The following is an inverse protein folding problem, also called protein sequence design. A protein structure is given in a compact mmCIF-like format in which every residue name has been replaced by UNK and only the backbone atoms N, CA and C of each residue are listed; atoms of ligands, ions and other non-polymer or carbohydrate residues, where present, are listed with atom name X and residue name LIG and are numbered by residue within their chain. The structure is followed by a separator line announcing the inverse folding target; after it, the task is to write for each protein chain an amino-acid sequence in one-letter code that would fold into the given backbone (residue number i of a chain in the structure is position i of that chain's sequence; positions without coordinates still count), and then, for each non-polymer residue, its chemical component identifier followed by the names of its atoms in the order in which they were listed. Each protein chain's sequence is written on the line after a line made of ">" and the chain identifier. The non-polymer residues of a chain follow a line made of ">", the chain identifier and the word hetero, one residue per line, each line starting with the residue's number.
data_IF_486248602320
#
_entry.id   IF_486248602320
#
_cell.length_a   1.000
_cell.length_b   1.000
_cell.length_c   1.000
_cell.angle_alpha   90.00
_cell.angle_beta   90.00
_cell.angle_gamma   90.00
#
_symmetry.space_group_name_H-M   'P 1'
#
loop_
_entity.id
_entity.type
_entity.pdbx_description
1 polymer ?
#
# COMPACT_ATOMS: atom_id res chain seq x y z
N UNK A 1 21.85 21.68 -12.49
CA UNK A 1 20.70 21.63 -11.65
C UNK A 1 19.83 22.27 -11.54
N UNK A 2 20.96 23.44 -10.10
CA UNK A 2 20.16 24.11 -9.61
C UNK A 2 19.61 25.61 -11.20
N UNK A 3 20.33 25.38 -11.59
CA UNK A 3 19.96 26.67 -12.82
C UNK A 3 18.56 26.41 -13.92
N UNK A 4 18.88 24.73 -13.71
CA UNK A 4 17.60 24.63 -14.38
C UNK A 4 16.39 24.45 -13.72
N UNK A 5 16.35 24.44 -11.87
CA UNK A 5 14.91 23.99 -10.59
C UNK A 5 15.07 25.67 -11.36
N UNK A 6 15.62 26.70 -11.37
CA UNK A 6 15.34 28.36 -11.43
C UNK A 6 15.11 28.64 -12.88
N UNK A 7 15.38 28.14 -13.88
CA UNK A 7 14.88 28.22 -15.48
C UNK A 7 13.24 27.85 -15.58
N UNK A 8 13.08 26.51 -14.70
CA UNK A 8 11.31 26.00 -14.74
C UNK A 8 10.44 26.85 -13.92
N UNK A 9 10.72 27.70 -13.27
CA UNK A 9 9.96 29.26 -12.46
C UNK A 9 9.13 27.85 -11.09
N UNK A 10 8.02 28.51 -10.53
CA UNK A 10 7.99 28.13 -9.53
C UNK A 10 6.79 26.78 -9.78
N UNK A 11 5.99 26.24 -10.47
CA UNK A 11 5.65 25.24 -11.21
C UNK A 11 6.40 23.58 -10.94
N UNK A 12 7.58 23.89 -10.55
CA UNK A 12 8.34 22.55 -10.37
C UNK A 12 8.03 22.19 -8.75
N UNK A 13 8.04 23.17 -7.65
CA UNK A 13 7.64 22.30 -6.66
C UNK A 13 6.89 21.82 -5.93
N UNK A 14 5.18 21.89 -6.24
CA UNK A 14 4.63 20.78 -6.25
C UNK A 14 4.66 19.28 -6.86
N UNK A 15 5.71 19.18 -8.39
CA UNK A 15 6.18 18.03 -8.90
C UNK A 15 7.69 17.21 -7.82
N UNK A 16 8.54 18.16 -6.99
CA UNK A 16 9.50 17.74 -6.22
C UNK A 16 8.68 17.00 -5.30
N UNK A 17 7.87 17.83 -4.53
CA UNK A 17 6.83 17.55 -3.27
C UNK A 17 6.54 15.90 -3.91
N UNK A 18 5.84 16.31 -4.56
CA UNK A 18 4.67 14.58 -5.38
C UNK A 18 6.29 13.56 -5.17
N UNK A 19 7.51 13.65 -5.70
CA UNK A 19 8.03 12.92 -5.88
C UNK A 19 9.09 12.34 -4.50
N UNK A 20 9.18 13.57 -3.87
CA UNK A 20 9.33 12.85 -2.41
C UNK A 20 8.44 11.71 -1.50
N UNK A 21 7.26 12.67 -1.85
CA UNK A 21 5.83 11.52 -0.89
C UNK A 21 6.46 10.10 -1.75
N UNK A 22 6.19 10.19 -3.23
CA UNK A 22 6.49 9.18 -3.96
C UNK A 22 7.24 7.96 -3.54
N UNK A 23 8.45 8.41 -3.15
CA UNK A 23 9.78 7.69 -3.05
C UNK A 23 9.68 7.21 -1.68
N UNK A 24 9.32 8.23 -0.35
CA UNK A 24 8.81 7.56 1.09
C UNK A 24 7.53 6.45 0.81
N UNK A 25 6.51 6.30 0.04
CA UNK A 25 5.63 5.63 0.23
C UNK A 25 6.23 4.46 -0.97
N UNK A 26 6.91 4.61 -2.02
CA UNK A 26 8.04 3.09 -1.92
C UNK A 26 8.47 2.60 -1.18
N UNK A 27 9.48 3.17 -0.75
CA UNK A 27 10.23 2.59 0.56
C UNK A 27 9.65 1.78 1.78
N UNK A 28 8.56 2.53 2.27
CA UNK A 28 8.04 1.69 2.96
C UNK A 28 7.22 0.56 2.18
N UNK A 29 6.73 0.86 1.17
CA UNK A 29 5.96 -0.41 0.71
C UNK A 29 6.73 -1.45 0.49
N UNK A 30 7.98 -1.11 -0.28
CA UNK A 30 9.21 -2.45 -0.42
C UNK A 30 9.36 -2.62 0.80
N UNK A 31 9.19 -2.48 2.38
CA UNK A 31 9.47 -2.94 3.27
C UNK A 31 8.11 -3.68 3.91
N UNK A 32 6.55 -3.01 3.95
CA UNK A 32 5.79 -3.64 4.58
C UNK A 32 4.98 -4.69 3.92
N UNK A 33 5.21 -5.16 1.79
CA UNK A 33 4.73 -6.28 1.32
C UNK A 33 5.80 -7.39 0.90
N UNK A 34 6.99 -7.22 2.18
CA UNK A 34 7.95 -8.41 2.09
C UNK A 34 6.90 -9.62 3.07
N UNK A 35 7.74 -10.47 1.53
CA UNK A 35 6.75 -12.24 2.12
C UNK A 35 7.03 -12.38 3.77
N UNK A 36 8.02 -11.64 4.49
CA UNK A 36 8.54 -12.33 5.71
C UNK A 36 7.82 -11.52 6.96
N UNK A 37 7.00 -10.79 6.25
CA UNK A 37 5.87 -9.81 7.14
C UNK A 37 4.69 -10.04 6.77
N UNK A 38 4.58 -10.25 5.63
CA UNK A 38 2.67 -10.83 5.21
C UNK A 38 2.46 -12.31 5.30
N UNK A 39 3.27 -12.89 4.89
CA UNK A 39 3.12 -14.30 4.79
C UNK A 39 4.40 -14.83 5.30
N UNK A 40 4.69 -14.77 6.72
CA UNK A 40 5.96 -15.58 7.05
C UNK A 40 6.03 -16.72 6.94
N UNK A 41 7.34 -18.08 6.12
CA UNK A 41 7.04 -18.91 5.71
C UNK A 41 7.27 -19.73 6.96
N UNK A 42 6.24 -21.09 6.74
CA UNK A 42 6.28 -22.39 7.84
C UNK A 42 4.98 -21.27 8.98
N UNK A 43 4.46 -20.14 8.57
CA UNK A 43 3.42 -19.55 9.46
C UNK A 43 2.09 -20.97 9.43
N UNK A 44 1.93 -20.98 8.52
CA UNK A 44 0.67 -22.32 8.32
C UNK A 44 0.98 -23.83 9.22
N UNK A 45 1.87 -24.05 8.71
CA UNK A 45 2.56 -25.54 9.65
C UNK A 45 2.60 -25.43 10.88
N UNK A 46 2.93 -24.15 11.85
CA UNK A 46 2.86 -24.18 13.23
C UNK A 46 1.42 -23.95 13.25
N UNK A 47 0.86 -23.46 13.03
CA UNK A 47 -0.42 -22.68 13.52
C UNK A 47 -1.40 -24.44 13.06
N UNK A 48 -0.63 -25.39 12.36
CA UNK A 48 -1.93 -26.34 12.36
C UNK A 48 -1.18 -27.34 13.58
N UNK A 49 -0.34 -27.28 13.57
CA UNK A 49 0.56 -28.41 14.12
C UNK A 49 0.05 -27.83 15.83
N UNK A 50 -0.01 -27.06 16.39
CA UNK A 50 -0.63 -25.62 17.77
C UNK A 50 -1.69 -26.40 18.16
N UNK A 51 -2.82 -26.31 16.64
CA UNK A 51 -3.56 -27.08 16.87
C UNK A 51 -4.40 -28.28 16.72
N UNK A 52 -3.35 -28.94 16.37
CA UNK A 52 -3.39 -30.61 16.43
C UNK A 52 -2.74 -30.78 18.00
N UNK A 53 -1.85 -30.28 18.61
CA UNK A 53 -1.87 -30.98 20.17
C UNK A 53 -2.60 -29.83 21.57
N UNK A 54 -3.26 -28.84 21.12
CA UNK A 54 -3.67 -28.21 22.43
C UNK A 54 -4.77 -28.63 21.73
N UNK A 55 -5.62 -28.20 20.47
CA UNK A 55 -7.12 -28.00 20.14
C UNK A 55 -7.44 -26.46 19.98
N UNK A 56 -8.82 -25.84 19.83
CA UNK A 56 -8.91 -24.42 19.67
C UNK A 56 -8.88 -23.82 20.81
N UNK A 57 -7.93 -22.94 20.82
CA UNK A 57 -8.17 -22.16 22.29
C UNK A 57 -8.21 -20.49 22.07
N UNK A 58 -8.59 -19.84 22.82
CA UNK A 58 -8.72 -18.04 22.60
C UNK A 58 -7.49 -17.66 22.25
N UNK A 59 -6.08 -18.13 23.15
CA UNK A 59 -5.44 -17.73 23.05
C UNK A 59 -4.32 -18.01 21.51
N UNK A 60 -4.62 -19.10 21.23
CA UNK A 60 -4.07 -19.82 19.72
C UNK A 60 -4.85 -18.60 18.73
N UNK A 61 -6.14 -18.23 19.22
CA UNK A 61 -6.28 -17.22 18.05
C UNK A 61 -5.76 -15.97 18.24
N UNK A 62 -5.60 -15.65 19.15
CA UNK A 62 -5.06 -14.06 19.43
C UNK A 62 -3.69 -14.10 19.29
N UNK A 63 -3.26 -15.11 19.06
CA UNK A 63 -1.50 -15.64 19.00
C UNK A 63 -1.43 -15.25 17.57
N UNK A 64 -2.06 -16.50 16.96
CA UNK A 64 -2.27 -16.51 15.30
C UNK A 64 -2.80 -14.89 14.82
N UNK A 65 -3.48 -14.34 15.28
CA UNK A 65 -4.02 -12.94 14.15
C UNK A 65 -2.64 -11.76 15.01
N UNK A 66 -1.86 -12.15 15.22
CA UNK A 66 -0.81 -11.05 15.95
C UNK A 66 0.65 -11.92 14.75
N UNK A 67 0.51 -12.68 14.23
CA UNK A 67 1.91 -12.67 13.57
C UNK A 67 1.85 -12.23 12.04
N UNK A 68 0.60 -11.34 11.89
CA UNK A 68 0.70 -10.52 10.73
C UNK A 68 -0.57 -10.62 9.62
N UNK A 69 -0.40 -10.67 8.80
CA UNK A 69 -1.74 -10.46 7.80
C UNK A 69 -2.11 -11.74 7.55
N UNK A 70 -1.52 -12.55 7.19
CA UNK A 70 -1.65 -13.84 6.55
C UNK A 70 -2.16 -14.63 8.63
N UNK A 71 -2.10 -14.31 9.25
CA UNK A 71 -2.08 -14.53 10.56
C UNK A 71 -3.49 -14.45 11.06
N UNK A 72 -4.08 -12.66 10.39
CA UNK A 72 -5.37 -12.45 10.62
C UNK A 72 -6.01 -13.39 10.32
N UNK A 73 -5.89 -14.23 8.85
CA UNK A 73 -6.68 -14.39 7.77
C UNK A 73 -7.00 -16.03 8.76
N UNK A 74 -5.81 -16.95 9.29
CA UNK A 74 -5.38 -18.12 9.84
C UNK A 74 -6.19 -18.21 11.16
N UNK A 75 -6.26 -17.54 11.72
CA UNK A 75 -7.08 -17.00 12.80
C UNK A 75 -8.52 -17.05 12.70
N UNK A 76 -9.75 -16.38 11.30
CA UNK A 76 -10.75 -16.85 11.29
C UNK A 76 -11.08 -18.05 10.47
N UNK A 77 -9.76 -18.61 10.01
CA UNK A 77 -10.04 -20.09 9.67
C UNK A 77 -10.49 -20.93 10.73
N UNK A 78 -9.34 -20.93 11.80
CA UNK A 78 -9.53 -21.43 12.97
C UNK A 78 -10.75 -20.93 14.19
N UNK A 79 -11.03 -19.84 13.83
CA UNK A 79 -12.38 -19.68 15.03
C UNK A 79 -13.44 -19.85 13.98
N UNK A 80 -13.82 -20.34 12.61
CA UNK A 80 -15.18 -21.33 11.73
C UNK A 80 -14.56 -22.73 11.85
N UNK A 81 -13.66 -23.03 12.55
CA UNK A 81 -13.06 -24.75 12.36
C UNK A 81 -14.62 -25.96 11.97
N UNK A 82 -15.77 -25.31 13.18
CA UNK A 82 -16.31 -25.93 13.28
C UNK A 82 -17.75 -25.77 12.28
N UNK A 83 -17.40 -24.66 11.65
CA UNK A 83 -18.57 -24.38 11.11
C UNK A 83 -18.63 -24.89 9.75
N UNK A 84 -19.54 -25.45 8.51
CA UNK A 84 -19.97 -25.75 7.53
C UNK A 84 -18.61 -25.27 6.62
N UNK A 85 -18.00 -26.30 5.44
CA UNK A 85 -16.54 -25.87 4.58
C UNK A 85 -17.04 -24.59 3.99
N UNK A 86 -18.61 -24.12 3.83
CA UNK A 86 -19.10 -23.25 3.01
C UNK A 86 -18.65 -21.86 3.85
N UNK A 87 -19.22 -21.82 5.02
CA UNK A 87 -19.60 -20.83 5.66
C UNK A 87 -17.64 -20.10 6.57
N UNK A 88 -16.83 -21.66 6.59
CA UNK A 88 -15.90 -21.66 7.05
C UNK A 88 -14.97 -20.66 5.67
N UNK A 89 -15.26 -21.13 4.39
CA UNK A 89 -14.59 -20.65 2.97
C UNK A 89 -14.96 -18.96 2.80
N UNK A 90 -15.94 -18.77 3.32
CA UNK A 90 -16.88 -17.16 3.02
C UNK A 90 -16.18 -16.18 4.05
N UNK A 91 -15.98 -16.96 5.24
CA UNK A 91 -15.08 -15.77 6.37
C UNK A 91 -14.21 -15.35 6.47
N UNK A 92 -13.20 -16.86 5.21
CA UNK A 92 -11.73 -16.81 4.71
C UNK A 92 -11.66 -15.72 4.11
N UNK A 93 -12.57 -15.85 2.94
CA UNK A 93 -12.39 -15.19 2.00
C UNK A 93 -12.90 -13.21 2.14
N UNK A 94 -13.57 -12.78 2.70
CA UNK A 94 -14.34 -11.51 3.64
C UNK A 94 -12.74 -10.96 4.06
N UNK A 95 -12.79 -11.89 5.18
CA UNK A 95 -11.04 -11.42 6.21
C UNK A 95 -10.20 -11.38 5.18
N UNK A 96 -9.84 -12.28 3.92
CA UNK A 96 -8.80 -12.16 3.13
C UNK A 96 -9.32 -10.62 2.27
N UNK A 97 -10.35 -10.54 1.97
CA UNK A 97 -10.36 -9.01 1.08
C UNK A 97 -9.84 -8.03 2.05
N UNK A 98 -10.41 -7.88 3.11
CA UNK A 98 -10.10 -6.92 4.06
C UNK A 98 -8.85 -6.59 4.27
N UNK A 99 -8.08 -7.76 4.51
CA UNK A 99 -6.45 -7.72 4.65
C UNK A 99 -5.95 -7.32 3.45
N UNK A 100 -6.03 -7.40 1.72
CA UNK A 100 -5.50 -6.88 1.16
C UNK A 100 -5.71 -5.83 0.76
N UNK A 101 -7.08 -5.10 0.77
CA UNK A 101 -7.19 -3.88 0.67
C UNK A 101 -6.26 -2.90 1.87
N UNK A 102 -6.33 -3.44 2.98
CA UNK A 102 -5.25 -2.95 3.72
C UNK A 102 -3.82 -2.98 3.15
N UNK A 103 -3.25 -3.62 2.70
CA UNK A 103 -2.19 -4.04 1.99
C UNK A 103 -2.29 -3.07 0.86
N UNK A 104 -2.95 -2.90 -0.05
CA UNK A 104 -3.12 -2.02 -1.16
C UNK A 104 -3.24 -0.44 -0.76
N UNK A 105 -3.72 -0.22 0.35
CA UNK A 105 -4.25 1.04 0.35
C UNK A 105 -2.92 2.32 0.42
N UNK A 106 -1.85 2.05 0.28
CA UNK A 106 -0.93 3.70 -0.11
C UNK A 106 -0.26 3.31 -2.15
N UNK A 107 -0.98 2.03 -2.60
CA UNK A 107 -0.74 1.71 -3.82
C UNK A 107 -1.82 3.19 -4.73
N UNK A 108 -3.05 2.63 -3.88
CA UNK A 108 -3.95 3.81 -4.55
C UNK A 108 -3.44 5.30 -4.77
N UNK A 109 -2.92 5.84 -3.67
CA UNK A 109 -2.02 7.20 -3.59
C UNK A 109 -1.03 7.17 -4.39
N UNK A 110 -0.24 6.15 -4.59
CA UNK A 110 0.94 6.40 -5.23
C UNK A 110 0.67 6.45 -6.93
N UNK A 111 -0.72 5.43 -7.50
CA UNK A 111 -1.01 5.33 -8.69
C UNK A 111 -1.89 6.77 -8.74
N UNK A 112 -2.21 7.39 -7.77
CA UNK A 112 -2.78 9.22 -8.04
C UNK A 112 -1.36 9.94 -8.54
N UNK A 113 -0.51 9.86 -7.56
CA UNK A 113 0.56 10.82 -8.31
C UNK A 113 1.02 10.14 -9.57
N UNK A 114 1.36 9.05 -9.95
CA UNK A 114 1.19 8.36 -10.98
C UNK A 114 0.62 9.15 -12.29
N UNK A 115 -0.48 9.66 -12.02
CA UNK A 115 -1.49 9.84 -13.11
C UNK A 115 -1.35 11.11 -12.70
N UNK A 116 -1.14 12.02 -11.53
CA UNK A 116 -1.46 13.46 -11.96
C UNK A 116 0.17 14.16 -12.43
N UNK A 117 1.31 13.27 -12.07
CA UNK A 117 2.78 13.98 -12.32
C UNK A 117 2.58 14.24 -14.23
N UNK A 118 2.07 14.03 -14.82
CA UNK A 118 2.24 14.09 -15.79
C UNK A 118 1.67 15.44 -16.40
N UNK A 119 0.56 15.46 -15.77
CA UNK A 119 -0.65 16.58 -15.98
C UNK A 119 0.00 17.84 -15.49
N UNK A 120 0.81 17.47 -14.27
CA UNK A 120 1.46 18.81 -13.64
C UNK A 120 3.15 18.85 -14.50
N UNK A 121 3.17 18.81 -14.98
CA UNK A 121 4.42 18.41 -15.60
C UNK A 121 4.14 19.45 -17.22
N UNK A 122 3.11 19.20 -17.79
CA UNK A 122 2.24 19.64 -19.13
C UNK A 122 1.95 21.43 -18.75
N UNK A 123 1.11 21.17 -17.16
CA UNK A 123 0.88 22.39 -16.59
C UNK A 123 1.56 23.36 -16.37
N UNK A 124 2.82 22.65 -16.00
CA UNK A 124 4.24 23.73 -16.08
C UNK A 124 4.87 24.00 -17.62
N UNK A 125 4.83 23.86 -18.49
CA UNK A 125 5.39 24.26 -19.63
C UNK A 125 4.00 24.76 -20.36
N UNK A 126 2.82 25.24 -20.08
CA UNK A 126 1.76 26.17 -20.27
C UNK A 126 2.25 27.38 -19.53
N UNK A 127 2.25 27.39 -18.13
CA UNK A 127 2.83 28.46 -17.43
C UNK A 127 4.04 28.83 -18.24
N UNK A 128 5.01 28.00 -18.14
CA UNK A 128 5.99 28.43 -18.89
C UNK A 128 6.29 29.69 -20.42
N UNK A 129 5.64 29.12 -21.04
CA UNK A 129 4.61 29.81 -22.37
C UNK A 129 4.02 31.32 -22.32
N UNK A 130 3.26 31.16 -21.10
CA UNK A 130 2.28 32.38 -20.70
C UNK A 130 3.69 33.43 -20.51
N UNK A 131 4.77 33.16 -19.36
CA UNK A 131 5.37 33.88 -19.06
C UNK A 131 6.28 34.95 -20.18
N UNK A 132 6.57 33.80 -21.49
CA UNK A 132 7.21 34.44 -22.35
C UNK A 132 6.42 34.87 -23.32
N UNK A 133 5.36 34.56 -23.32
CA UNK A 133 4.59 35.49 -24.33
C UNK A 133 4.05 36.93 -23.74
N UNK A 134 3.21 36.67 -22.24
CA UNK A 134 2.77 37.58 -21.70
C UNK A 134 3.43 38.79 -21.56
N UNK A 135 4.93 38.23 -21.26
CA UNK A 135 5.77 39.46 -20.88
C UNK A 135 6.19 40.66 -22.52
N UNK A 136 6.38 40.00 -23.58
CA UNK A 136 6.52 40.98 -24.74
C UNK A 136 5.13 41.54 -24.90
N UNK A 137 3.94 41.67 -24.49
CA UNK A 137 2.97 42.60 -24.59
C UNK A 137 3.16 43.69 -23.47
N UNK A 138 3.85 43.83 -22.64
CA UNK A 138 4.35 45.27 -21.92
C UNK A 138 5.24 46.12 -22.20
N UNK A 139 5.65 45.87 -23.67
CA UNK A 139 6.72 47.06 -24.68
C UNK A 139 6.02 47.45 -25.24
#
# INVERSE_FOLDING_TARGET
>A
MWSLIQAAGWPIWPLIFASIIALALILERLWSLRQSIVAPPGLVDKVLAEYKQSGLSPELLVKTARQGPLGRVLATGLANVKSPRSVMKEAIEEVGHIVAHDLERFLTTLGTIAAMAPLLGLFGTVVGMIEIFGSQTAA
#
